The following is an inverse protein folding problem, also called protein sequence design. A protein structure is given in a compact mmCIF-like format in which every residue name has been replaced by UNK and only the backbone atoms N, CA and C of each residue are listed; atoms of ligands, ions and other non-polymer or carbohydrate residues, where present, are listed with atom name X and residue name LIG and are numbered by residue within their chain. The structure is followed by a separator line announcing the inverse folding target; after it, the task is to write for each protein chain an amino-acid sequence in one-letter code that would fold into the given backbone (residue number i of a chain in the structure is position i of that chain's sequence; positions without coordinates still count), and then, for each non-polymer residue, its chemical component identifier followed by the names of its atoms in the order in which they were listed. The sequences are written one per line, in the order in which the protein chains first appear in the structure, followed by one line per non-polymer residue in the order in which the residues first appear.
data_IF_439012555538
#
_entry.id   IF_439012555538
#
_cell.length_a   1.000
_cell.length_b   1.000
_cell.length_c   1.000
_cell.angle_alpha   90.00
_cell.angle_beta   90.00
_cell.angle_gamma   90.00
#
_symmetry.space_group_name_H-M   'P 1'
#
loop_
_entity.id
_entity.type
_entity.pdbx_description
1 polymer ?
#
# COMPACT_ATOMS: atom_id res chain seq x y z
N UNK A 1 -11.34 -2.80 -24.36
CA UNK A 1 -10.09 -3.06 -23.22
C UNK A 1 -10.05 -1.86 -23.03
N UNK A 2 -10.50 -1.32 -21.76
CA UNK A 2 -10.29 -0.01 -21.24
C UNK A 2 -9.22 -0.12 -19.66
N UNK A 3 -8.05 0.89 -19.34
CA UNK A 3 -7.39 0.58 -18.25
C UNK A 3 -8.06 1.06 -16.95
N UNK A 4 -8.43 0.49 -15.74
CA UNK A 4 -8.99 0.68 -14.83
C UNK A 4 -8.43 0.80 -13.90
N UNK A 5 -8.23 1.44 -12.90
CA UNK A 5 -7.36 1.07 -11.22
C UNK A 5 -8.39 0.87 -10.09
N UNK A 6 -8.22 -0.32 -9.52
CA UNK A 6 -8.73 -0.39 -8.67
C UNK A 6 -8.19 -0.25 -6.94
N UNK A 7 -8.57 0.14 -6.09
CA UNK A 7 -7.62 0.80 -5.01
C UNK A 7 -8.15 -0.74 -3.71
N UNK A 8 -7.73 -0.31 -2.57
CA UNK A 8 -8.00 -1.34 -1.53
C UNK A 8 -6.78 0.01 -0.51
N UNK A 9 -7.88 0.07 0.69
CA UNK A 9 -6.88 0.94 1.98
C UNK A 9 -6.82 0.02 3.01
N UNK A 10 -5.91 0.23 3.97
CA UNK A 10 -5.90 -0.44 4.98
C UNK A 10 -6.53 0.10 6.72
N UNK A 11 -6.03 -0.64 7.89
CA UNK A 11 -6.33 -0.54 9.04
C UNK A 11 -6.96 0.77 8.79
N UNK A 12 -7.28 0.98 10.89
CA UNK A 12 -8.01 1.73 11.24
C UNK A 12 -9.40 2.51 10.47
N UNK A 13 -10.01 3.10 11.12
CA UNK A 13 -11.52 3.23 10.80
C UNK A 13 -10.98 4.73 9.20
N UNK A 14 -12.31 4.87 8.56
CA UNK A 14 -12.02 5.66 7.26
C UNK A 14 -13.04 6.60 7.62
N UNK A 15 -13.12 7.89 6.44
CA UNK A 15 -14.15 9.09 6.27
C UNK A 15 -14.76 7.89 5.21
N UNK A 16 -16.15 8.72 5.07
CA UNK A 16 -17.11 8.13 4.34
C UNK A 16 -16.32 7.42 2.69
N UNK A 17 -17.17 6.30 2.56
CA UNK A 17 -16.58 5.61 1.02
C UNK A 17 -16.54 6.83 -0.20
N UNK A 18 -17.52 7.48 -0.33
CA UNK A 18 -16.96 8.41 -1.23
C UNK A 18 -15.98 9.34 -1.21
N UNK A 19 -16.00 10.11 0.33
CA UNK A 19 -14.75 11.14 0.63
C UNK A 19 -13.14 10.50 0.36
N UNK A 20 -13.67 9.01 0.79
CA UNK A 20 -12.05 8.24 0.45
C UNK A 20 -12.17 8.28 -0.95
N UNK A 21 -13.03 7.96 -1.40
CA UNK A 21 -12.54 7.64 -3.00
C UNK A 21 -11.97 8.69 -3.73
N UNK A 22 -12.57 9.68 -3.35
CA UNK A 22 -12.09 11.08 -4.01
C UNK A 22 -11.08 11.89 -3.49
N UNK A 23 -10.62 11.67 -2.24
CA UNK A 23 -9.72 11.94 -1.85
C UNK A 23 -8.22 10.88 -2.37
N UNK A 24 -8.11 9.44 -2.52
CA UNK A 24 -7.41 8.72 -3.40
C UNK A 24 -7.01 9.59 -4.72
N UNK A 25 -8.68 9.84 -5.15
CA UNK A 25 -8.47 10.12 -6.71
C UNK A 25 -7.61 11.54 -6.89
N UNK A 26 -8.42 12.19 -6.21
CA UNK A 26 -7.30 13.78 -5.99
C UNK A 26 -5.57 13.83 -5.60
N UNK A 27 -5.28 12.86 -5.24
CA UNK A 27 -4.01 12.37 -4.71
C UNK A 27 -3.23 11.78 -5.89
N UNK A 28 -3.64 10.98 -6.56
CA UNK A 28 -3.14 10.24 -8.28
C UNK A 28 -3.30 11.84 -9.26
N UNK A 29 -4.08 12.37 -9.21
CA UNK A 29 -4.52 13.38 -9.88
C UNK A 29 -3.36 14.42 -9.62
N UNK A 30 -2.81 15.03 -8.50
CA UNK A 30 -2.11 15.80 -7.95
C UNK A 30 -0.52 15.19 -8.51
N UNK A 31 -0.27 13.76 -8.41
CA UNK A 31 0.55 13.17 -8.75
C UNK A 31 1.16 13.51 -10.19
N UNK A 32 0.20 13.21 -11.03
CA UNK A 32 0.11 13.32 -12.34
C UNK A 32 0.34 14.67 -12.74
N UNK A 33 -0.69 15.72 -12.48
CA UNK A 33 -0.11 17.08 -12.41
C UNK A 33 1.07 17.48 -12.49
N UNK A 34 1.61 17.18 -11.04
CA UNK A 34 2.99 18.02 -10.62
C UNK A 34 3.89 17.27 -10.72
N UNK A 35 3.93 15.99 -11.26
CA UNK A 35 5.22 15.12 -11.67
C UNK A 35 5.14 15.20 -12.82
N UNK A 36 4.35 14.97 -14.04
CA UNK A 36 4.36 14.40 -15.55
C UNK A 36 3.53 15.72 -16.17
N UNK A 37 3.09 16.65 -15.39
CA UNK A 37 2.28 17.37 -16.24
C UNK A 37 0.92 17.38 -16.62
N UNK A 38 0.67 16.13 -16.72
CA UNK A 38 -0.43 15.08 -16.74
C UNK A 38 -2.02 16.13 -16.29
N UNK A 39 -2.85 16.45 -16.97
CA UNK A 39 -4.26 17.14 -16.22
C UNK A 39 -5.17 15.96 -16.84
N UNK A 40 -5.90 15.17 -16.12
CA UNK A 40 -6.82 14.97 -16.64
C UNK A 40 -8.21 15.10 -15.58
N UNK A 41 -9.70 15.25 -15.55
CA UNK A 41 -11.29 15.60 -14.82
C UNK A 41 -11.05 14.51 -13.96
N UNK A 42 -10.88 12.93 -14.53
CA UNK A 42 -10.94 11.83 -13.53
C UNK A 42 -10.34 10.90 -14.11
N UNK A 43 -10.67 10.18 -12.99
CA UNK A 43 -9.93 8.68 -13.70
C UNK A 43 -10.52 7.09 -13.49
N UNK A 44 -10.77 6.09 -14.54
CA UNK A 44 -11.51 5.58 -14.44
C UNK A 44 -11.03 4.28 -13.01
N UNK A 45 -11.96 4.86 -12.01
CA UNK A 45 -11.19 4.35 -10.43
C UNK A 45 -12.61 3.75 -9.77
N UNK A 46 -12.31 2.91 -8.91
CA UNK A 46 -12.99 2.03 -8.30
C UNK A 46 -12.33 1.98 -7.09
N UNK A 47 -12.99 2.29 -5.89
CA UNK A 47 -12.27 2.70 -4.70
C UNK A 47 -12.66 1.17 -3.68
N UNK A 48 -12.49 0.20 -3.36
CA UNK A 48 -12.85 -0.96 -2.41
C UNK A 48 -12.73 -0.61 -0.91
N UNK A 49 -13.71 0.26 -0.47
CA UNK A 49 -14.31 0.10 1.17
C UNK A 49 -14.69 -1.09 1.55
N UNK A 50 -14.24 -1.49 3.18
CA UNK A 50 -14.43 -1.81 4.29
C UNK A 50 -14.24 -1.43 5.41
N UNK A 51 -14.00 -0.57 5.59
CA UNK A 51 -14.20 -0.04 7.13
C UNK A 51 -15.72 -0.28 7.70
N UNK A 52 -16.41 -0.05 7.06
CA UNK A 52 -17.83 -0.29 7.64
C UNK A 52 -18.14 -1.66 8.14
N UNK A 53 -17.98 -2.56 8.01
CA UNK A 53 -17.68 -3.98 8.44
C UNK A 53 -16.86 -4.45 9.90
N UNK A 54 -16.05 -3.22 10.11
CA UNK A 54 -15.18 -3.14 11.13
C UNK A 54 -15.59 -2.21 11.97
N UNK A 55 -16.24 -0.88 11.58
CA UNK A 55 -16.66 0.12 12.31
C UNK A 55 -18.07 0.66 12.00
N UNK A 56 -18.67 0.59 13.06
CA UNK A 56 -20.19 1.10 13.19
C UNK A 56 -20.47 2.42 12.18
N UNK A 57 -19.75 3.24 12.86
CA UNK A 57 -19.77 4.93 11.80
C UNK A 57 -18.42 5.24 11.25
N UNK A 58 -18.13 6.05 10.49
CA UNK A 58 -16.97 6.53 9.57
C UNK A 58 -16.25 7.26 10.93
N UNK A 59 -15.34 7.30 10.42
CA UNK A 59 -14.42 8.55 11.33
C UNK A 59 -14.59 9.87 11.33
N UNK A 60 -14.92 10.31 12.06
CA UNK A 60 -15.68 11.93 12.78
C UNK A 60 -14.43 13.16 12.28
N UNK A 61 -13.33 12.28 12.67
CA UNK A 61 -11.95 13.30 12.42
C UNK A 61 -10.73 12.59 11.61
N UNK A 62 -11.15 12.64 10.30
CA UNK A 62 -10.60 11.42 9.87
C UNK A 62 -9.08 13.14 9.09
N UNK A 63 -8.10 12.63 9.18
CA UNK A 63 -7.01 13.62 8.45
C UNK A 63 -6.98 13.61 6.63
N UNK A 64 -7.56 14.84 6.72
CA UNK A 64 -8.17 15.47 5.36
C UNK A 64 -7.13 15.58 4.41
N UNK A 65 -7.41 14.98 2.98
CA UNK A 65 -6.84 15.01 2.08
C UNK A 65 -6.45 16.89 2.04
N UNK A 66 -5.21 16.85 1.74
CA UNK A 66 -4.61 18.43 1.13
C UNK A 66 -3.24 18.09 0.10
N UNK A 67 -3.73 19.26 -0.90
CA UNK A 67 -2.47 19.23 -1.83
C UNK A 67 -1.01 19.62 -1.37
N UNK A 68 0.27 18.97 -2.16
CA UNK A 68 1.11 19.17 -1.40
C UNK A 68 1.58 20.74 -1.63
N UNK A 69 2.64 20.92 -1.07
CA UNK A 69 3.28 22.45 -0.96
C UNK A 69 4.32 22.63 -2.68
N UNK A 70 4.36 23.59 -3.36
CA UNK A 70 5.08 23.18 -4.71
C UNK A 70 6.60 23.08 -4.35
N UNK A 71 6.80 21.93 -5.47
CA UNK A 71 8.42 21.72 -5.34
C UNK A 71 8.61 20.41 -4.32
N UNK A 72 7.64 19.84 -3.23
CA UNK A 72 7.50 18.86 -2.23
C UNK A 72 7.91 17.58 -2.52
N UNK A 73 6.89 17.25 -3.70
CA UNK A 73 7.18 16.15 -4.15
C UNK A 73 8.53 15.58 -4.73
N UNK A 74 9.39 15.07 -3.68
CA UNK A 74 10.77 14.78 -4.24
C UNK A 74 10.70 13.14 -4.60
N UNK A 75 11.41 13.20 -6.11
CA UNK A 75 11.85 11.59 -6.03
C UNK A 75 13.21 10.89 -5.15
N UNK A 76 12.80 9.67 -4.65
CA UNK A 76 13.58 8.93 -4.14
C UNK A 76 15.28 9.38 -4.45
N UNK A 77 16.26 9.31 -3.77
CA UNK A 77 17.43 9.69 -4.65
C UNK A 77 18.56 8.85 -3.63
N UNK A 78 18.94 7.65 -4.33
CA UNK A 78 19.60 6.69 -3.22
C UNK A 78 21.09 7.55 -2.84
N UNK A 79 21.27 8.47 -3.18
CA UNK A 79 22.77 9.05 -2.70
C UNK A 79 22.77 10.02 -2.26
N UNK A 80 22.21 10.71 -1.34
CA UNK A 80 22.15 11.28 -0.26
C UNK A 80 21.33 10.73 1.21
N UNK A 81 20.73 10.44 1.08
CA UNK A 81 19.78 9.70 2.73
C UNK A 81 20.49 8.98 2.83
N UNK A 82 21.10 7.46 2.07
CA UNK A 82 22.25 6.62 2.08
C UNK A 82 23.47 6.91 2.82
N UNK A 83 24.35 8.28 2.45
CA UNK A 83 25.77 8.46 2.65
C UNK A 83 25.41 9.37 4.33
N UNK A 84 24.35 9.85 4.17
CA UNK A 84 24.29 10.62 5.48
C UNK A 84 23.75 9.21 6.67
N UNK A 85 23.17 8.06 6.70
CA UNK A 85 22.81 7.37 7.21
C UNK A 85 24.08 6.57 7.01
N UNK A 86 24.73 6.26 6.42
CA UNK A 86 25.69 5.31 6.25
C UNK A 86 27.18 6.17 6.91
N UNK A 87 26.83 7.17 7.20
CA UNK A 87 27.85 7.90 7.81
C UNK A 87 27.73 8.01 9.81
N UNK A 88 26.34 7.64 9.41
CA UNK A 88 25.59 8.07 11.12
C UNK A 88 25.79 6.78 11.58
N UNK A 89 26.15 5.55 11.39
CA UNK A 89 26.10 4.49 11.75
C UNK A 89 27.33 4.00 12.23
N UNK A 90 28.21 4.90 11.86
CA UNK A 90 29.83 4.78 11.95
C UNK A 90 29.73 5.40 13.50
N UNK A 91 28.91 6.46 13.45
CA UNK A 91 29.09 6.88 14.95
C UNK A 91 28.46 6.18 15.97
N UNK A 92 29.09 6.00 17.41
CA UNK A 92 28.45 5.18 18.31
C UNK A 92 26.78 5.10 18.45
N UNK A 93 26.31 3.86 18.77
CA UNK A 93 25.06 3.30 19.01
C UNK A 93 24.50 4.36 20.10
N UNK A 94 25.10 5.25 21.16
CA UNK A 94 24.80 6.06 22.05
C UNK A 94 23.90 6.88 21.33
N UNK A 95 24.19 7.23 20.08
CA UNK A 95 23.74 8.84 19.54
C UNK A 95 22.03 8.53 19.15
N UNK A 96 21.93 7.07 18.85
CA UNK A 96 21.26 6.81 17.98
C UNK A 96 19.77 6.37 19.44
N UNK A 97 20.39 6.12 20.68
CA UNK A 97 19.18 5.75 22.04
C UNK A 97 18.92 7.38 22.36
N UNK A 98 20.15 8.24 21.87
CA UNK A 98 19.03 9.82 22.90
C UNK A 98 18.48 10.32 21.34
N UNK A 99 18.44 9.85 20.32
CA UNK A 99 17.68 10.20 19.12
C UNK A 99 16.48 9.61 18.90
N UNK A 100 16.06 8.50 19.59
CA UNK A 100 15.01 7.94 20.24
C UNK A 100 13.54 8.57 20.91
N UNK A 101 14.66 9.19 22.33
CA UNK A 101 14.16 10.33 23.18
C UNK A 101 13.72 11.66 22.86
N UNK A 102 14.68 11.95 21.86
CA UNK A 102 14.27 13.21 21.27
C UNK A 102 13.13 13.72 20.13
N UNK A 103 12.74 12.33 19.58
CA UNK A 103 11.94 12.69 18.31
C UNK A 103 10.43 11.93 18.58
N UNK A 104 10.24 11.41 20.56
CA UNK A 104 8.94 11.65 21.50
C UNK A 104 7.93 10.60 20.54
N UNK A 105 8.78 9.43 20.06
CA UNK A 105 7.97 8.19 19.33
C UNK A 105 7.20 7.36 19.75
N UNK A 106 7.64 6.90 21.12
CA UNK A 106 7.66 5.74 21.88
C UNK A 106 6.36 5.62 22.17
N UNK A 107 4.82 6.64 22.51
CA UNK A 107 3.83 6.24 22.75
C UNK A 107 3.05 6.45 22.08
N UNK A 108 2.46 7.36 21.12
CA UNK A 108 1.78 7.72 20.21
C UNK A 108 1.69 6.53 18.95
N UNK A 109 3.19 6.42 19.01
CA UNK A 109 3.60 4.94 17.24
C UNK A 109 2.60 3.58 18.22
N UNK A 110 3.54 3.32 19.39
CA UNK A 110 2.87 2.24 20.04
C UNK A 110 1.18 2.22 20.22
N UNK A 111 0.67 2.99 20.19
CA UNK A 111 -0.79 2.77 20.40
C UNK A 111 -2.02 2.55 19.57
N UNK A 112 -1.15 3.32 18.22
CA UNK A 112 -1.76 3.28 16.76
C UNK A 112 -1.03 1.58 16.07
N UNK A 113 -0.39 1.20 16.72
CA UNK A 113 0.66 -0.01 16.18
C UNK A 113 -0.04 -1.48 17.11
N UNK A 114 -0.83 -1.06 17.85
CA UNK A 114 -1.38 -1.75 18.92
C UNK A 114 -2.71 -2.04 18.47
N UNK A 115 -3.30 -0.40 17.90
CA UNK A 115 -4.66 -0.95 17.58
C UNK A 115 -4.62 -1.78 16.12
N UNK A 116 -3.61 -1.45 15.67
CA UNK A 116 -3.07 -2.17 13.70
C UNK A 116 -3.31 -3.53 14.26
N UNK A 117 -2.60 -3.93 14.71
CA UNK A 117 -2.22 -5.20 15.25
C UNK A 117 -3.85 -5.77 15.99
N UNK A 118 -4.49 -5.27 16.30
CA UNK A 118 -5.67 -5.65 16.88
C UNK A 118 -6.49 -6.16 15.90
N UNK A 119 -6.56 -5.25 14.57
CA UNK A 119 -7.47 -5.48 13.52
C UNK A 119 -6.65 -6.29 12.41
N UNK A 120 -5.87 -6.42 12.78
CA UNK A 120 -4.96 -7.38 11.72
C UNK A 120 -5.24 -8.96 12.42
N UNK A 121 -5.25 -8.82 13.67
CA UNK A 121 -5.41 -10.25 14.60
C UNK A 121 -7.24 -10.74 14.17
N UNK A 122 -7.99 -9.57 13.86
CA UNK A 122 -9.23 -10.12 13.98
C UNK A 122 -9.18 -10.57 12.43
N UNK A 123 -8.62 -10.01 11.85
CA UNK A 123 -8.77 -10.20 9.91
C UNK A 123 -8.00 -11.64 10.09
N UNK A 124 -7.40 -12.46 10.70
CA UNK A 124 -6.94 -13.74 10.87
C UNK A 124 -7.43 -14.76 11.94
N UNK A 125 -8.54 -14.30 13.21
CA UNK A 125 -9.27 -15.16 13.81
C UNK A 125 -10.59 -15.06 13.33
N UNK A 126 -11.16 -14.20 12.65
CA UNK A 126 -12.40 -13.98 12.34
C UNK A 126 -12.43 -14.47 10.99
N UNK A 127 -12.92 -15.95 10.73
CA UNK A 127 -13.37 -15.83 9.46
C UNK A 127 -14.64 -14.92 8.13
N UNK A 128 -15.07 -15.05 9.15
CA UNK A 128 -16.65 -14.48 8.01
C UNK A 128 -16.56 -13.00 7.85
N UNK A 129 -15.84 -12.12 9.00
CA UNK A 129 -15.11 -11.38 8.71
C UNK A 129 -13.92 -10.82 7.15
N UNK A 130 -13.13 -11.85 7.84
CA UNK A 130 -12.22 -12.24 6.32
C UNK A 130 -12.64 -12.43 5.18
N UNK A 131 -13.74 -13.43 4.96
CA UNK A 131 -14.08 -13.92 3.84
C UNK A 131 -15.33 -12.93 3.07
N UNK A 132 -15.35 -12.17 3.92
CA UNK A 132 -16.73 -10.69 3.54
C UNK A 132 -15.77 -9.33 2.82
N UNK A 133 -14.37 -9.17 3.74
CA UNK A 133 -13.12 -8.24 3.15
C UNK A 133 -12.97 -8.59 1.50
N UNK A 134 -12.57 -9.80 1.52
CA UNK A 134 -12.02 -10.42 0.48
C UNK A 134 -13.24 -10.53 -0.86
N UNK A 135 -14.29 -11.17 -0.25
CA UNK A 135 -15.43 -10.95 -1.49
C UNK A 135 -15.47 -9.58 -1.87
N UNK A 136 -15.59 -8.78 -1.52
CA UNK A 136 -15.43 -7.12 -1.82
C UNK A 136 -14.73 -6.69 -2.73
N UNK A 137 -13.11 -7.02 -2.61
CA UNK A 137 -12.34 -6.65 -3.63
C UNK A 137 -12.19 -7.89 -4.59
N UNK A 138 -13.04 -8.72 -4.70
CA UNK A 138 -13.32 -10.35 -5.51
C UNK A 138 -14.26 -9.55 -6.53
N UNK A 139 -15.24 -8.80 -6.19
CA UNK A 139 -16.56 -8.55 -6.64
C UNK A 139 -16.01 -7.71 -7.61
N UNK A 140 -15.72 -6.28 -7.50
CA UNK A 140 -14.97 -5.49 -8.19
C UNK A 140 -13.84 -5.85 -9.29
N UNK A 141 -12.83 -6.94 -8.78
CA UNK A 141 -12.25 -7.21 -9.87
C UNK A 141 -12.40 -8.43 -10.93
N UNK A 142 -13.46 -8.69 -10.74
CA UNK A 142 -14.33 -10.12 -11.83
C UNK A 142 -15.47 -9.16 -12.42
N UNK A 143 -16.15 -7.62 -11.71
CA UNK A 143 -17.09 -6.94 -12.59
C UNK A 143 -16.06 -6.15 -14.26
N UNK A 144 -14.71 -6.19 -13.49
CA UNK A 144 -13.47 -5.47 -14.34
C UNK A 144 -12.70 -6.65 -14.83
N UNK A 145 -12.80 -7.60 -15.39
CA UNK A 145 -12.36 -9.20 -15.50
C UNK A 145 -11.88 -8.77 -16.97
N UNK A 146 -13.03 -8.00 -18.09
CA UNK A 146 -12.32 -7.24 -19.25
C UNK A 146 -11.75 -6.39 -19.83
N UNK A 147 -10.87 -5.77 -18.65
CA UNK A 147 -10.50 -4.63 -18.62
C UNK A 147 -8.76 -4.39 -18.15
N UNK A 148 -8.06 -3.65 -18.33
CA UNK A 148 -6.68 -3.70 -17.94
C UNK A 148 -6.38 -3.24 -16.36
N UNK A 149 -6.70 -3.75 -15.53
CA UNK A 149 -6.70 -4.15 -13.75
C UNK A 149 -5.14 -3.64 -13.24
N UNK A 150 -4.98 -2.24 -12.93
CA UNK A 150 -4.09 -1.61 -12.22
C UNK A 150 -4.74 -1.82 -10.69
N UNK A 151 -4.32 -2.41 -9.74
CA UNK A 151 -4.99 -2.82 -8.12
C UNK A 151 -3.60 -2.09 -7.17
N UNK A 152 -4.42 -1.62 -6.61
CA UNK A 152 -3.73 -0.42 -5.61
C UNK A 152 -3.89 -0.86 -4.41
N UNK A 153 -3.14 -1.33 -3.66
CA UNK A 153 -3.51 -1.68 -2.33
C UNK A 153 -2.42 -0.88 -0.63
N UNK A 154 -2.86 -0.68 -0.43
CA UNK A 154 -2.35 0.26 1.08
C UNK A 154 -2.66 -0.56 2.11
N UNK A 155 -1.47 -0.66 2.88
CA UNK A 155 -1.10 -1.68 4.46
C UNK A 155 -2.12 -2.59 4.38
N UNK A 156 -2.47 -2.95 5.18
CA UNK A 156 -3.62 -4.31 5.40
C UNK A 156 -4.40 -4.33 4.08
N UNK A 157 -4.94 -3.32 3.21
CA UNK A 157 -5.77 -3.55 1.54
C UNK A 157 -4.33 -4.76 1.16
N UNK A 158 -3.17 -4.51 1.21
CA UNK A 158 -1.71 -5.47 0.39
C UNK A 158 -2.08 -6.76 0.98
N UNK A 159 -2.20 -7.30 2.21
CA UNK A 159 -2.48 -8.34 2.66
C UNK A 159 -4.03 -9.12 2.14
N UNK A 160 -4.77 -8.00 1.91
CA UNK A 160 -6.37 -9.18 1.69
C UNK A 160 -6.08 -8.99 0.02
N UNK A 161 -5.35 -8.17 -0.59
CA UNK A 161 -5.39 -8.04 -1.90
C UNK A 161 -4.48 -9.26 -2.50
N UNK A 162 -3.19 -9.54 -1.85
CA UNK A 162 -2.78 -10.98 -2.00
C UNK A 162 -3.03 -12.17 -1.82
N UNK A 163 -4.06 -12.21 -0.73
CA UNK A 163 -4.85 -13.29 -0.41
C UNK A 163 -5.65 -13.44 -1.73
N UNK A 164 -6.72 -12.93 -1.82
CA UNK A 164 -7.58 -12.53 -3.16
C UNK A 164 -7.32 -12.80 -4.59
N UNK A 165 -5.76 -12.24 -4.78
CA UNK A 165 -5.48 -12.11 -5.91
C UNK A 165 -4.70 -14.14 -6.05
N UNK A 166 -4.11 -14.41 -5.09
CA UNK A 166 -3.77 -16.27 -4.91
C UNK A 166 -5.45 -17.08 -5.08
N UNK A 167 -6.27 -16.59 -4.36
CA UNK A 167 -7.42 -17.26 -4.14
C UNK A 167 -8.08 -17.46 -5.71
N UNK A 168 -8.30 -16.11 -6.79
CA UNK A 168 -8.67 -16.01 -8.18
C UNK A 168 -7.87 -16.63 -8.90
N UNK A 169 -6.77 -16.57 -8.48
CA UNK A 169 -5.24 -17.47 -9.66
C UNK A 169 -5.24 -19.09 -9.73
N UNK A 170 -6.07 -19.26 -8.10
CA UNK A 170 -6.52 -20.93 -8.42
C UNK A 170 -8.09 -21.44 -8.69
N UNK A 171 -8.94 -20.44 -8.81
CA UNK A 171 -10.18 -20.48 -9.31
C UNK A 171 -10.45 -20.37 -10.32
N UNK A 172 -9.56 -19.15 -11.31
CA UNK A 172 -9.72 -19.15 -13.10
C UNK A 172 -7.97 -18.29 -13.16
N UNK A 173 -7.28 -19.13 -13.50
CA UNK A 173 -6.12 -18.67 -14.32
C UNK A 173 -6.18 -17.31 -15.48
N UNK A 174 -7.58 -17.45 -15.70
CA UNK A 174 -7.33 -16.29 -17.33
C UNK A 174 -7.74 -15.27 -16.48
N UNK A 175 -8.41 -14.90 -15.24
CA UNK A 175 -8.26 -13.70 -14.77
C UNK A 175 -6.98 -12.90 -14.82
N UNK A 176 -6.57 -11.63 -15.40
CA UNK A 176 -5.31 -11.25 -14.95
C UNK A 176 -5.70 -9.55 -14.21
N UNK A 177 -4.27 -9.46 -13.42
CA UNK A 177 -4.02 -8.56 -12.86
C UNK A 177 -2.56 -7.50 -13.58
N UNK A 178 -3.01 -6.26 -14.75
CA UNK A 178 -1.99 -5.93 -15.16
C UNK A 178 -0.76 -5.73 -14.67
N UNK A 179 -1.31 -4.93 -13.10
CA UNK A 179 -0.22 -4.29 -12.37
C UNK A 179 -0.95 -4.43 -10.91
N UNK A 180 -0.39 -4.75 -10.02
CA UNK A 180 -0.13 -4.95 -8.39
C UNK A 180 0.59 -3.96 -8.10
N UNK A 181 0.08 -3.18 -7.63
CA UNK A 181 0.95 -1.81 -6.65
C UNK A 181 0.60 -1.77 -5.00
N UNK A 182 1.87 -2.10 -4.46
CA UNK A 182 1.43 -2.45 -2.90
C UNK A 182 2.06 -0.78 -2.47
N UNK A 183 1.52 -0.55 -1.75
CA UNK A 183 2.02 1.08 -0.80
C UNK A 183 1.97 0.74 0.43
N UNK A 184 2.77 1.02 1.31
CA UNK A 184 3.18 0.90 2.52
C UNK A 184 2.80 -0.47 3.34
N UNK A 185 3.81 -1.45 2.67
CA UNK A 185 2.96 -2.83 2.75
C UNK A 185 3.28 -3.76 3.76
N UNK A 186 3.22 -4.16 4.93
CA UNK A 186 2.76 -4.81 6.02
C UNK A 186 3.76 -6.52 5.84
N UNK A 187 3.67 -6.60 4.46
CA UNK A 187 3.66 -8.10 3.52
C UNK A 187 4.98 -8.64 3.99
N UNK A 188 6.21 -8.16 4.05
CA UNK A 188 7.59 -8.39 5.24
C UNK A 188 7.28 -8.54 5.89
N UNK A 189 6.56 -8.27 7.41
CA UNK A 189 6.66 -8.63 8.58
C UNK A 189 6.41 -9.78 8.78
N UNK A 190 7.44 -10.54 9.66
CA UNK A 190 7.57 -11.78 10.15
C UNK A 190 5.90 -12.90 10.79
N UNK A 191 5.34 -12.42 10.92
CA UNK A 191 3.88 -12.62 12.03
C UNK A 191 3.27 -12.72 10.26
N UNK A 192 3.07 -11.64 9.28
CA UNK A 192 2.24 -11.09 8.15
C UNK A 192 2.73 -12.83 7.24
N UNK A 193 3.69 -12.86 7.33
CA UNK A 193 4.57 -14.55 6.34
C UNK A 193 4.64 -15.57 6.93
N UNK A 194 4.18 -15.42 8.41
CA UNK A 194 3.84 -16.87 8.94
C UNK A 194 2.12 -17.04 8.46
N UNK A 195 1.44 -16.38 8.64
CA UNK A 195 0.11 -16.49 8.35
C UNK A 195 -0.03 -16.49 7.07
N UNK A 196 0.08 -16.04 6.37
CA UNK A 196 0.15 -16.21 4.70
C UNK A 196 1.24 -18.18 4.39
N UNK A 197 2.02 -18.30 5.19
CA UNK A 197 2.55 -19.95 4.79
C UNK A 197 1.42 -20.50 5.70
N UNK A 198 0.68 -20.28 6.59
CA UNK A 198 -0.13 -21.27 6.93
C UNK A 198 -1.32 -21.88 5.89
N UNK A 199 -1.64 -20.66 5.69
CA UNK A 199 -2.98 -20.95 4.05
C UNK A 199 -2.21 -21.70 3.15
N UNK A 200 -0.65 -21.37 2.57
CA UNK A 200 -0.54 -21.92 1.34
C UNK A 200 1.48 -22.14 1.62
N UNK A 201 1.94 -23.33 1.77
CA UNK A 201 3.34 -23.20 1.38
C UNK A 201 4.24 -22.80 1.08
N UNK A 202 3.83 -21.81 -0.42
CA UNK A 202 4.65 -21.21 -1.49
C UNK A 202 4.45 -19.76 -1.27
N UNK A 203 5.62 -18.82 -0.97
CA UNK A 203 5.59 -17.81 -0.99
C UNK A 203 5.86 -17.00 -2.05
N UNK A 204 5.47 -16.56 -3.07
CA UNK A 204 5.53 -16.16 -4.21
C UNK A 204 4.76 -15.39 -4.87
N UNK A 205 4.87 -14.66 -5.76
CA UNK A 205 3.80 -13.30 -7.02
C UNK A 205 2.79 -14.31 -6.81
N UNK A 206 1.75 -13.66 -7.24
CA UNK A 206 0.22 -14.35 -7.39
C UNK A 206 0.85 -14.81 -9.19
N UNK A 207 -0.52 -15.80 -9.54
CA UNK A 207 -0.31 -16.64 -10.98
C UNK A 207 -0.85 -15.62 -11.58
N UNK A 208 -2.18 -14.87 -11.55
CA UNK A 208 -2.48 -13.85 -12.23
C UNK A 208 -2.23 -12.70 -12.41
N UNK A 209 -0.94 -12.63 -11.60
CA UNK A 209 -0.47 -11.11 -12.25
C UNK A 209 0.91 -11.02 -13.14
N UNK A 210 0.89 -10.18 -13.80
CA UNK A 210 1.53 -9.27 -14.84
C UNK A 210 3.17 -8.78 -13.97
N UNK A 211 2.49 -7.77 -13.17
CA UNK A 211 3.66 -7.10 -12.47
C UNK A 211 3.31 -7.01 -11.48
N UNK A 212 4.40 -6.98 -10.30
CA UNK A 212 3.97 -6.22 -8.84
C UNK A 212 5.33 -5.30 -8.62
N UNK A 213 5.00 -4.51 -8.62
CA UNK A 213 5.59 -2.78 -7.57
C UNK A 213 5.26 -2.53 -6.64
N UNK A 214 6.50 -2.83 -5.25
CA UNK A 214 5.80 -2.20 -4.07
C UNK A 214 6.90 -1.08 -3.63
N UNK A 215 6.10 0.51 -3.17
CA UNK A 215 6.21 1.29 -3.01
C UNK A 215 6.42 2.00 -1.22
N UNK A 216 7.57 1.67 -0.70
CA UNK A 216 7.99 1.91 0.56
C UNK A 216 8.41 3.12 0.93
N UNK A 217 7.99 3.90 2.05
CA UNK A 217 9.33 4.93 2.45
C UNK A 217 9.65 3.96 3.73
N UNK A 218 11.07 4.09 3.65
CA UNK A 218 12.67 3.70 4.78
C UNK A 218 11.77 4.68 6.49
N UNK A 219 10.88 5.60 6.52
CA UNK A 219 10.34 6.05 7.51
C UNK A 219 9.29 5.80 7.79
N UNK A 220 8.67 4.45 7.51
CA UNK A 220 7.20 4.46 7.34
C UNK A 220 7.21 2.86 8.56
N UNK A 221 7.02 2.80 9.69
CA UNK A 221 7.51 2.04 10.71
C UNK A 221 6.38 0.72 10.34
N UNK A 222 5.15 0.37 9.18
CA UNK A 222 4.44 -0.50 9.15
C UNK A 222 5.15 -1.04 7.83
N UNK A 223 6.11 -0.31 7.09
CA UNK A 223 6.55 -0.89 5.79
C UNK A 223 8.36 -1.15 6.52
N UNK A 224 8.47 -1.51 7.53
CA UNK A 224 9.79 -1.46 8.22
C UNK A 224 10.74 -2.52 6.88
N UNK A 225 10.21 -3.60 6.46
CA UNK A 225 10.55 -4.22 5.63
C UNK A 225 10.43 -3.67 4.08
N UNK A 226 11.25 -3.08 3.53
CA UNK A 226 11.30 -2.44 1.89
C UNK A 226 11.71 -2.87 1.20
N UNK A 227 12.20 -4.28 0.85
CA UNK A 227 12.38 -5.17 0.30
C UNK A 227 11.77 -6.44 -0.14
N UNK A 228 10.36 -6.17 -0.46
CA UNK A 228 9.58 -7.92 -0.68
C UNK A 228 9.69 -8.86 -1.69
N UNK A 229 11.09 -8.47 -2.43
CA UNK A 229 11.54 -8.98 -3.20
C UNK A 229 12.12 -10.33 -3.24
N UNK A 230 13.00 -9.90 -1.91
CA UNK A 230 13.95 -11.26 -1.06
C UNK A 230 12.70 -11.99 -0.45
N UNK A 231 11.30 -11.92 -0.70
CA UNK A 231 10.53 -12.21 0.24
C UNK A 231 9.59 -13.18 0.10
N UNK A 232 9.61 -13.14 -1.81
CA UNK A 232 8.67 -13.26 -2.36
C UNK A 232 9.30 -14.39 -3.95
N UNK A 233 9.07 -15.68 -4.14
CA UNK A 233 9.46 -16.29 -5.13
C UNK A 233 8.64 -15.55 -6.46
N UNK A 234 9.35 -16.19 -7.69
CA UNK A 234 8.37 -15.59 -8.71
C UNK A 234 7.02 -16.01 -8.85
N UNK A 235 6.26 -15.96 -9.97
CA UNK A 235 5.28 -16.65 -10.41
C UNK A 235 5.88 -17.73 -11.72
N UNK A 236 4.72 -18.69 -12.52
CA UNK A 236 5.54 -19.16 -13.24
C UNK A 236 5.34 -18.38 -14.42
N UNK A 237 4.93 -17.00 -14.84
CA UNK A 237 5.81 -16.60 -15.73
C UNK A 237 6.52 -15.67 -15.30
N UNK A 238 7.35 -16.19 -14.22
CA UNK A 238 8.80 -15.32 -13.72
C UNK A 238 8.94 -13.80 -13.37
N UNK A 239 7.26 -13.27 -12.58
CA UNK A 239 7.02 -12.37 -12.30
C UNK A 239 7.72 -11.92 -10.89
N UNK A 240 8.44 -11.32 -10.56
CA UNK A 240 9.43 -10.97 -9.66
C UNK A 240 8.35 -9.66 -8.57
N UNK A 241 8.88 -9.78 -7.66
CA UNK A 241 8.50 -7.98 -6.60
C UNK A 241 9.55 -7.36 -7.33
N UNK A 242 9.34 -5.72 -7.61
CA UNK A 242 10.06 -5.04 -7.69
C UNK A 242 9.65 -4.19 -6.41
N UNK A 243 10.83 -3.62 -5.71
CA UNK A 243 10.80 -2.84 -4.76
C UNK A 243 11.57 -1.47 -5.12
N UNK A 244 10.78 -0.33 -4.98
CA UNK A 244 11.33 1.27 -4.98
C UNK A 244 10.56 2.03 -4.30
N UNK A 245 11.98 2.42 -3.66
CA UNK A 245 11.97 3.33 -2.49
C UNK A 245 10.91 5.19 -2.50
N UNK A 246 10.57 5.41 -1.93
CA UNK A 246 9.93 6.46 -1.85
C UNK A 246 10.06 7.58 -1.07
N UNK A 247 9.88 8.95 -0.88
CA UNK A 247 9.18 10.00 -0.11
C UNK A 247 8.17 9.81 0.08
N UNK A 248 7.10 9.12 0.95
CA UNK A 248 6.38 9.81 1.42
C UNK A 248 6.09 11.37 2.54
N UNK A 249 5.55 12.39 1.31
CA UNK A 249 5.63 13.45 1.88
C UNK A 249 4.26 13.73 2.49
N UNK A 250 3.53 13.53 3.43
CA UNK A 250 2.70 13.67 4.18
C UNK A 250 2.86 14.18 5.86
N UNK A 251 3.13 15.00 5.33
CA UNK A 251 4.10 16.00 6.80
C UNK A 251 4.98 15.05 8.07
N UNK A 252 4.47 14.65 8.63
CA UNK A 252 5.14 13.88 10.06
C UNK A 252 4.76 12.22 9.84
N UNK A 253 3.15 12.08 9.12
CA UNK A 253 2.79 10.53 9.23
C UNK A 253 3.52 9.81 7.46
N UNK A 254 4.53 9.15 7.84
CA UNK A 254 4.77 8.51 6.69
C UNK A 254 4.33 7.38 5.99
N UNK A 255 3.24 6.75 6.26
CA UNK A 255 2.10 5.63 6.45
C UNK A 255 0.69 5.85 5.38
N UNK A 256 0.36 7.51 5.24
CA UNK A 256 -0.64 8.28 4.90
C UNK A 256 -0.60 8.04 3.34
N UNK A 257 -1.94 7.06 2.53
CA UNK A 257 -2.14 6.82 1.68
C UNK A 257 -1.48 8.04 0.83
N UNK A 258 -2.08 8.73 0.95
CA UNK A 258 -2.32 9.95 -0.05
C UNK A 258 -0.64 10.40 -0.71
N UNK A 259 -0.17 10.47 0.62
CA UNK A 259 1.31 10.98 0.53
C UNK A 259 2.05 9.74 -0.11
N UNK A 260 1.96 8.56 -0.46
CA UNK A 260 2.06 7.62 -1.20
C UNK A 260 1.43 7.79 -3.01
N UNK A 261 0.36 7.74 -3.09
CA UNK A 261 -0.21 8.17 -4.38
C UNK A 261 -0.05 9.16 -5.11
N UNK A 262 0.57 10.26 -4.61
CA UNK A 262 1.09 11.58 -5.38
C UNK A 262 2.77 11.32 -5.89
N UNK A 263 3.50 10.13 -5.16
CA UNK A 263 5.28 10.42 -5.37
C UNK A 263 5.29 10.46 -6.75
N UNK A 264 6.66 10.89 -7.24
CA UNK A 264 7.25 10.83 -8.38
C UNK A 264 6.90 8.83 -8.81
N UNK A 265 7.46 8.53 -8.17
CA UNK A 265 7.51 6.77 -8.50
C UNK A 265 5.96 6.03 -8.82
N UNK A 266 4.92 6.57 -8.12
CA UNK A 266 3.30 6.00 -8.17
C UNK A 266 3.06 6.72 -9.70
N UNK A 267 3.39 8.23 -10.06
CA UNK A 267 2.91 8.76 -11.35
C UNK A 267 3.53 8.19 -12.46
N UNK A 268 5.12 7.71 -12.10
CA UNK A 268 5.35 6.64 -13.30
C UNK A 268 4.59 5.46 -13.56
N UNK A 269 4.10 5.20 -12.44
CA UNK A 269 2.93 3.67 -12.99
C UNK A 269 1.79 3.91 -13.54
N UNK A 270 1.36 4.99 -12.58
CA UNK A 270 0.45 5.62 -12.75
C UNK A 270 -0.42 6.37 -14.49
N UNK A 271 0.80 6.92 -15.21
CA UNK A 271 0.75 7.30 -16.51
C UNK A 271 0.82 6.31 -17.86
N UNK A 272 1.18 5.08 -17.04
CA UNK A 272 0.88 3.85 -18.07
C UNK A 272 -0.21 3.26 -18.54
N UNK A 273 -1.25 3.91 -17.21
CA UNK A 273 -2.54 3.15 -17.15
C UNK A 273 -3.57 4.18 -17.48
N UNK A 274 -3.21 5.64 -17.58
CA UNK A 274 -4.23 6.83 -17.87
C UNK A 274 -4.04 7.14 -19.56
#
# INVERSE_FOLDING_TARGET
MSNVIISIHGLANKPPEETLAEWWEQAMLEGLQKNAGITLDSLNFHSVYWADTMYATPDQDPDAYHKAEDGTLKRYDDGWLDIVRAKASSINGKIWDSAKELFGIDKIADKVLEKKLQDLHKYYTDSELREELRKRLKTVILDNRGDRIMLVAHSMGTIIAYDVLRQLGKEDPNIKIDHFVTIGSPLGLPHVKYKISEESPLVRTPSIVKKWTNLADRRDPVAIDTHLADDYDSNEDGVKVRDDLVINGWGKIHHKSYGYLRTPEFTDLLKKSV
#
